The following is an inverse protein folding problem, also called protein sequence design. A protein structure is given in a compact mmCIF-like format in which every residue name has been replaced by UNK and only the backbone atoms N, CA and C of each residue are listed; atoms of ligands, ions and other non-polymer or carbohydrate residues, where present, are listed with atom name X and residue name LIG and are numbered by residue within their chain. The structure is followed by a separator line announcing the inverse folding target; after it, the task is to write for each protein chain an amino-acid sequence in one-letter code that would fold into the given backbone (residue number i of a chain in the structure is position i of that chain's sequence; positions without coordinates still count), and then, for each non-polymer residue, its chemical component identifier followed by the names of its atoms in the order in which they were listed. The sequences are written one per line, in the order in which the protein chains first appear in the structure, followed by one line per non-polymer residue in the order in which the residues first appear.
data_IF_521259435839
#
_entry.id   IF_521259435839
#
_cell.length_a   1.000
_cell.length_b   1.000
_cell.length_c   1.000
_cell.angle_alpha   90.00
_cell.angle_beta   90.00
_cell.angle_gamma   90.00
#
_symmetry.space_group_name_H-M   'P 1'
#
loop_
_entity.id
_entity.type
_entity.pdbx_description
1 polymer ?
#
# COMPACT_ATOMS: atom_id res chain seq x y z
N UNK A 1 17.16 20.94 -58.06
CA UNK A 1 16.72 19.89 -57.60
C UNK A 1 16.88 19.39 -56.07
N UNK A 2 16.69 20.22 -55.25
CA UNK A 2 15.29 21.50 -54.89
C UNK A 2 14.79 19.45 -54.56
N UNK A 3 14.24 19.81 -53.33
CA UNK A 3 13.52 20.59 -52.67
C UNK A 3 13.46 20.37 -50.69
N UNK A 4 13.79 21.34 -49.86
CA UNK A 4 12.77 21.64 -49.06
C UNK A 4 12.37 21.44 -48.20
N UNK A 5 12.76 20.90 -46.71
CA UNK A 5 12.40 22.52 -45.62
C UNK A 5 10.72 22.70 -45.62
N UNK A 6 10.03 22.16 -44.55
CA UNK A 6 8.97 22.92 -44.23
C UNK A 6 9.26 22.30 -42.62
N UNK A 7 9.95 22.43 -41.77
CA UNK A 7 9.81 22.97 -40.18
C UNK A 7 8.28 23.93 -39.91
N UNK A 8 7.11 23.57 -39.61
CA UNK A 8 6.27 24.82 -38.94
C UNK A 8 6.16 24.30 -37.95
N UNK A 9 6.90 25.48 -36.85
CA UNK A 9 6.91 25.49 -35.37
C UNK A 9 5.04 26.04 -35.18
N UNK A 10 5.34 27.15 -34.20
CA UNK A 10 3.76 27.96 -33.43
C UNK A 10 2.58 27.38 -33.47
N UNK A 11 1.92 26.79 -31.68
CA UNK A 11 1.87 27.33 -30.97
C UNK A 11 0.46 27.85 -30.59
N UNK A 12 -0.25 27.66 -29.85
CA UNK A 12 -1.27 28.32 -29.31
C UNK A 12 -2.12 27.25 -28.48
N UNK A 13 -0.93 27.59 -26.80
CA UNK A 13 -1.80 26.94 -25.62
C UNK A 13 -2.66 28.30 -25.17
N UNK A 14 -4.11 28.68 -25.57
CA UNK A 14 -4.58 29.35 -24.90
C UNK A 14 -4.97 28.47 -23.70
N UNK A 15 -5.04 27.77 -22.86
CA UNK A 15 -5.69 27.74 -21.55
C UNK A 15 -6.01 29.31 -20.85
N UNK A 16 -7.30 29.80 -20.88
CA UNK A 16 -7.73 30.82 -20.69
C UNK A 16 -7.93 30.11 -18.74
N UNK A 17 -7.50 30.91 -17.87
CA UNK A 17 -7.88 31.40 -16.65
C UNK A 17 -9.01 30.84 -15.86
N UNK A 18 -8.87 30.25 -14.25
CA UNK A 18 -9.91 29.62 -13.62
C UNK A 18 -8.62 30.45 -12.24
N UNK A 19 -8.21 31.72 -12.38
CA UNK A 19 -8.05 32.61 -10.97
C UNK A 19 -9.84 32.61 -10.32
N UNK A 20 -9.43 31.45 -9.38
CA UNK A 20 -10.65 31.47 -8.38
C UNK A 20 -10.19 31.20 -6.84
N UNK A 21 -11.00 32.43 -6.22
CA UNK A 21 -10.66 32.12 -4.92
C UNK A 21 -9.62 32.06 -3.84
N UNK A 22 -8.80 33.24 -3.75
CA UNK A 22 -8.40 33.38 -2.24
C UNK A 22 -9.60 33.21 -1.06
N UNK A 23 -9.67 32.10 -0.35
CA UNK A 23 -10.09 32.23 0.89
C UNK A 23 -8.86 31.96 2.16
N UNK A 24 -9.17 33.61 2.65
CA UNK A 24 -7.84 34.40 3.20
C UNK A 24 -8.38 33.65 4.84
N UNK A 25 -8.24 33.08 5.63
CA UNK A 25 -7.96 33.26 7.10
C UNK A 25 -9.10 33.18 7.93
N UNK A 26 -9.66 32.12 8.11
CA UNK A 26 -10.64 32.41 9.48
C UNK A 26 -9.89 32.00 10.79
N UNK A 27 -9.23 33.10 11.13
CA UNK A 27 -8.03 33.24 12.27
C UNK A 27 -9.50 33.36 13.65
N UNK A 28 -10.09 32.16 14.07
CA UNK A 28 -11.03 31.88 15.05
C UNK A 28 -10.25 31.26 16.03
N UNK A 29 -9.33 32.61 16.86
CA UNK A 29 -8.91 32.21 17.82
C UNK A 29 -9.29 32.52 19.52
N UNK A 30 -10.34 31.18 19.66
CA UNK A 30 -10.83 31.27 20.51
C UNK A 30 -10.60 30.53 21.78
N UNK A 31 -9.62 31.48 22.24
CA UNK A 31 -8.74 31.28 23.69
C UNK A 31 -10.18 31.28 24.74
N UNK A 32 -10.57 30.33 25.02
CA UNK A 32 -11.51 29.80 26.27
C UNK A 32 -10.15 29.39 27.40
N UNK A 33 -10.04 30.72 28.10
CA UNK A 33 -9.35 30.48 29.09
C UNK A 33 -10.63 30.17 30.23
N UNK A 34 -10.84 29.00 30.46
CA UNK A 34 -11.88 28.73 32.02
C UNK A 34 -11.05 27.36 32.26
N UNK A 35 -10.39 27.41 32.69
CA UNK A 35 -9.47 27.13 34.07
C UNK A 35 -10.08 27.30 34.92
N UNK A 36 -11.55 26.65 35.64
CA UNK A 36 -11.76 26.26 36.65
C UNK A 36 -11.87 24.73 37.08
N UNK A 37 -10.74 24.00 37.74
CA UNK A 37 -10.73 23.16 38.93
C UNK A 37 -12.01 22.74 39.14
N UNK A 38 -12.47 21.38 38.95
CA UNK A 38 -12.92 20.72 39.61
C UNK A 38 -11.93 19.63 39.71
N UNK A 39 -11.10 19.53 40.80
CA UNK A 39 -10.76 18.74 41.64
C UNK A 39 -11.66 17.94 42.46
N UNK A 40 -12.61 17.28 41.81
CA UNK A 40 -13.69 16.53 42.72
C UNK A 40 -12.72 14.85 42.86
N UNK A 41 -11.44 14.26 43.47
CA UNK A 41 -10.99 13.31 43.84
C UNK A 41 -12.04 12.72 44.24
N UNK A 42 -12.93 12.04 43.96
CA UNK A 42 -13.18 11.22 44.43
C UNK A 42 -12.71 9.50 44.56
N UNK A 43 -11.71 9.19 45.18
CA UNK A 43 -11.04 7.72 44.85
C UNK A 43 -11.91 7.18 44.96
N UNK A 44 -12.54 6.32 43.78
CA UNK A 44 -12.85 4.60 44.07
C UNK A 44 -11.79 3.86 44.60
N UNK A 45 -11.13 4.04 45.25
CA UNK A 45 -10.05 2.70 45.88
C UNK A 45 -11.06 1.57 46.10
N UNK A 46 -10.92 0.28 45.91
CA UNK A 46 -11.14 -0.93 45.71
C UNK A 46 -12.12 -1.46 44.51
N UNK A 47 -11.44 -1.32 43.22
CA UNK A 47 -11.47 -3.17 43.08
C UNK A 47 -10.61 -3.89 42.66
N UNK A 48 -9.57 -4.78 43.66
CA UNK A 48 -9.19 -5.75 43.11
C UNK A 48 -8.15 -5.90 42.20
N UNK A 49 -7.15 -5.87 41.93
CA UNK A 49 -6.03 -7.50 42.15
C UNK A 49 -6.27 -8.02 41.09
N UNK A 50 -6.08 -8.14 39.83
CA UNK A 50 -5.68 -9.31 38.99
C UNK A 50 -4.32 -9.05 38.29
N UNK A 51 -3.60 -9.76 38.91
CA UNK A 51 -2.13 -9.68 38.66
C UNK A 51 -1.98 -10.86 37.59
N UNK A 52 -2.04 -10.42 36.25
CA UNK A 52 -2.02 -11.15 35.00
C UNK A 52 -0.52 -10.90 34.73
N UNK A 53 0.67 -11.80 35.45
CA UNK A 53 1.75 -12.54 35.41
C UNK A 53 1.65 -13.40 34.86
N UNK A 54 1.65 -12.87 33.33
CA UNK A 54 1.65 -13.93 32.11
C UNK A 54 3.18 -13.47 31.48
N UNK A 55 4.31 -13.42 32.12
CA UNK A 55 5.55 -13.10 31.89
C UNK A 55 5.60 -14.46 31.20
N UNK A 56 5.77 -14.45 29.54
CA UNK A 56 6.21 -15.59 28.65
C UNK A 56 7.19 -14.23 27.90
N UNK A 57 8.39 -14.38 27.99
CA UNK A 57 9.73 -13.98 27.57
C UNK A 57 9.51 -15.08 25.83
N UNK A 58 9.00 -14.93 25.31
CA UNK A 58 9.58 -15.44 24.26
C UNK A 58 10.52 -14.70 23.15
N UNK A 59 11.94 -14.61 23.61
CA UNK A 59 13.13 -14.26 23.50
C UNK A 59 13.58 -15.16 21.84
N UNK A 60 12.75 -14.72 20.48
CA UNK A 60 13.50 -14.95 19.86
C UNK A 60 13.95 -13.92 18.75
N UNK A 61 15.49 -13.55 19.50
CA UNK A 61 16.48 -13.31 18.63
C UNK A 61 17.29 -14.28 18.02
N UNK A 62 16.37 -14.13 16.53
CA UNK A 62 16.82 -14.83 15.40
C UNK A 62 17.61 -13.70 14.30
N UNK A 63 18.94 -13.55 15.29
CA UNK A 63 20.45 -13.24 14.87
C UNK A 63 20.91 -13.60 13.56
N UNK A 64 20.48 -14.38 12.84
CA UNK A 64 21.04 -14.22 11.46
C UNK A 64 21.95 -13.67 10.83
N UNK A 65 22.81 -12.87 11.54
CA UNK A 65 23.72 -12.16 10.68
C UNK A 65 24.38 -13.44 10.01
N UNK A 66 24.03 -13.36 8.13
CA UNK A 66 24.44 -14.29 7.31
C UNK A 66 25.79 -13.32 7.08
N UNK A 67 26.99 -12.88 6.86
CA UNK A 67 27.94 -12.21 7.18
C UNK A 67 28.63 -13.71 6.40
N UNK A 68 28.13 -14.28 4.94
CA UNK A 68 29.53 -14.78 4.28
C UNK A 68 29.29 -14.60 2.84
N UNK A 69 30.23 -13.29 2.31
CA UNK A 69 31.24 -13.97 1.24
C UNK A 69 30.88 -13.12 -0.18
N UNK A 70 31.39 -11.79 -0.60
CA UNK A 70 31.88 -11.67 -1.96
C UNK A 70 31.76 -12.87 -2.88
N UNK A 71 30.91 -13.40 -3.54
CA UNK A 71 31.05 -13.49 -5.12
C UNK A 71 31.11 -12.60 -5.83
N UNK A 72 31.90 -11.83 -5.82
CA UNK A 72 32.92 -11.14 -6.74
C UNK A 72 33.49 -11.53 -8.27
N UNK A 73 32.43 -12.69 -8.93
CA UNK A 73 32.61 -13.09 -10.40
C UNK A 73 32.77 -11.90 -11.15
N UNK A 74 33.47 -10.91 -11.04
CA UNK A 74 34.19 -10.51 -12.24
C UNK A 74 34.20 -11.57 -13.46
N UNK A 75 33.51 -11.90 -13.78
CA UNK A 75 33.82 -12.72 -15.11
C UNK A 75 34.48 -12.03 -15.96
N UNK A 76 35.87 -11.72 -15.76
CA UNK A 76 36.54 -11.39 -16.32
C UNK A 76 36.21 -11.98 -18.18
N UNK A 77 35.73 -10.38 -18.74
CA UNK A 77 34.88 -10.89 -20.11
C UNK A 77 36.52 -11.12 -21.01
N UNK A 78 36.89 -12.26 -21.38
CA UNK A 78 37.56 -12.69 -22.10
C UNK A 78 36.74 -12.44 -23.15
N UNK A 79 37.68 -11.22 -24.19
CA UNK A 79 37.13 -11.58 -25.70
C UNK A 79 36.95 -12.95 -26.36
N UNK A 80 35.71 -13.26 -26.23
CA UNK A 80 35.38 -14.30 -26.80
C UNK A 80 36.08 -13.50 -28.49
N UNK A 81 37.12 -14.16 -28.92
CA UNK A 81 37.61 -13.78 -30.57
C UNK A 81 37.18 -14.95 -30.72
N UNK A 82 36.41 -14.68 -31.87
CA UNK A 82 35.17 -15.43 -32.34
C UNK A 82 36.35 -15.35 -33.44
N UNK A 83 36.53 -17.00 -33.87
CA UNK A 83 37.75 -17.55 -34.68
C UNK A 83 36.92 -17.87 -35.89
N UNK A 84 36.70 -16.80 -36.75
CA UNK A 84 36.33 -17.46 -37.98
C UNK A 84 37.27 -18.16 -38.43
N UNK A 85 37.24 -19.42 -38.30
CA UNK A 85 37.38 -20.51 -39.06
C UNK A 85 36.60 -20.06 -41.15
N UNK A 86 38.01 -19.88 -41.65
CA UNK A 86 37.57 -19.56 -42.80
C UNK A 86 38.06 -21.26 -43.13
N UNK A 87 37.13 -21.36 -43.85
CA UNK A 87 36.75 -22.90 -44.27
C UNK A 87 37.36 -22.56 -46.10
N UNK A 88 37.87 -23.60 -46.58
CA UNK A 88 38.82 -23.80 -47.83
C UNK A 88 38.37 -23.04 -49.26
N UNK A 89 37.32 -23.14 -48.99
CA UNK A 89 36.36 -22.80 -49.70
C UNK A 89 35.23 -21.26 -50.15
N UNK A 90 35.50 -20.42 -49.31
CA UNK A 90 35.15 -19.31 -49.55
C UNK A 90 33.94 -19.01 -49.64
N UNK A 91 32.82 -19.26 -49.11
CA UNK A 91 31.54 -19.74 -48.77
C UNK A 91 31.20 -18.75 -47.69
N UNK A 92 30.77 -18.25 -47.35
CA UNK A 92 30.80 -17.31 -45.81
C UNK A 92 29.68 -17.75 -45.21
N UNK A 93 28.99 -18.58 -44.67
CA UNK A 93 27.95 -19.12 -43.91
C UNK A 93 27.57 -18.19 -42.67
N UNK A 94 27.16 -16.89 -42.56
CA UNK A 94 26.41 -16.37 -41.23
C UNK A 94 25.93 -17.44 -40.31
N UNK A 95 27.14 -18.25 -38.81
CA UNK A 95 26.80 -18.72 -38.06
C UNK A 95 24.79 -18.26 -37.69
N UNK A 96 24.55 -19.35 -37.96
CA UNK A 96 23.37 -20.11 -36.75
C UNK A 96 24.07 -20.01 -35.55
N UNK A 97 23.29 -19.17 -34.14
CA UNK A 97 24.21 -19.30 -33.42
C UNK A 97 23.66 -18.24 -32.42
N UNK A 98 23.64 -16.77 -32.73
CA UNK A 98 23.66 -15.36 -31.78
C UNK A 98 22.49 -14.89 -31.72
N UNK A 99 21.66 -15.36 -33.23
CA UNK A 99 20.13 -14.70 -32.95
C UNK A 99 19.03 -15.78 -32.09
N UNK A 100 19.26 -16.75 -32.20
CA UNK A 100 17.77 -17.27 -31.14
C UNK A 100 18.04 -17.27 -29.88
N UNK A 101 19.26 -16.82 -29.12
CA UNK A 101 19.13 -16.00 -27.42
C UNK A 101 18.68 -15.38 -27.47
N UNK A 102 19.06 -14.40 -28.31
CA UNK A 102 19.11 -12.79 -28.40
C UNK A 102 17.59 -12.39 -28.57
N UNK A 103 16.67 -13.29 -29.01
CA UNK A 103 15.22 -12.99 -29.31
C UNK A 103 14.34 -13.98 -28.18
N UNK A 104 15.15 -14.91 -28.05
CA UNK A 104 14.33 -15.90 -26.11
C UNK A 104 14.90 -15.16 -25.24
N UNK A 105 15.57 -14.02 -24.74
CA UNK A 105 15.83 -13.08 -23.78
C UNK A 105 14.66 -12.08 -23.73
N UNK A 106 14.87 -11.73 -24.71
CA UNK A 106 13.68 -10.69 -25.42
C UNK A 106 12.11 -11.07 -24.91
N UNK A 107 12.11 -12.00 -25.42
CA UNK A 107 9.98 -12.68 -25.30
C UNK A 107 10.78 -13.11 -23.46
N UNK A 108 11.48 -13.33 -22.87
CA UNK A 108 11.54 -13.90 -21.73
C UNK A 108 11.31 -12.50 -20.33
N UNK A 109 11.92 -10.61 -21.14
CA UNK A 109 11.79 -9.70 -20.44
C UNK A 109 10.46 -9.38 -20.56
N UNK A 110 9.70 -9.34 -22.03
CA UNK A 110 8.11 -9.30 -22.21
C UNK A 110 7.41 -10.23 -21.47
N UNK A 111 7.56 -11.18 -20.75
CA UNK A 111 6.94 -12.29 -20.18
C UNK A 111 6.68 -11.85 -18.92
N UNK A 112 8.31 -11.24 -18.00
CA UNK A 112 8.61 -11.21 -16.90
C UNK A 112 7.65 -9.50 -16.06
N UNK A 113 8.03 -8.59 -17.60
CA UNK A 113 6.69 -7.43 -17.47
C UNK A 113 5.71 -7.25 -17.23
N UNK A 114 5.21 -8.67 -17.93
CA UNK A 114 3.30 -8.61 -18.20
C UNK A 114 2.78 -9.60 -16.68
N UNK A 115 4.05 -10.14 -15.93
CA UNK A 115 3.46 -11.03 -14.84
C UNK A 115 3.73 -10.02 -13.46
N UNK A 116 4.76 -8.92 -13.84
CA UNK A 116 4.57 -7.76 -12.57
C UNK A 116 3.43 -7.32 -12.90
N UNK A 117 2.88 -6.99 -14.07
CA UNK A 117 1.98 -6.15 -14.63
C UNK A 117 0.42 -6.62 -13.94
N UNK A 118 -0.12 -8.30 -14.23
CA UNK A 118 -0.75 -8.86 -13.84
C UNK A 118 -0.69 -8.87 -12.39
N UNK A 119 0.25 -9.24 -11.21
CA UNK A 119 0.76 -9.42 -10.45
C UNK A 119 0.07 -7.90 -9.10
N UNK A 120 0.32 -6.71 -9.92
CA UNK A 120 -0.24 -5.16 -9.68
C UNK A 120 -1.53 -5.31 -10.15
N UNK A 121 -2.50 -6.22 -11.25
CA UNK A 121 -3.18 -5.64 -11.11
C UNK A 121 -3.96 -6.46 -9.94
N UNK A 122 -3.64 -8.14 -10.50
CA UNK A 122 -4.43 -9.05 -9.05
C UNK A 122 -4.11 -8.38 -7.26
N UNK A 123 -3.02 -7.70 -7.03
CA UNK A 123 -3.33 -6.65 -5.90
C UNK A 123 -4.44 -5.59 -5.58
N UNK A 124 -4.65 -4.83 -6.72
CA UNK A 124 -5.14 -3.98 -6.37
C UNK A 124 -6.49 -4.59 -6.80
N UNK A 125 -7.17 -5.35 -7.09
CA UNK A 125 -8.67 -6.14 -7.41
C UNK A 125 -8.45 -7.01 -6.44
N UNK A 126 -7.47 -7.14 -5.23
CA UNK A 126 -7.68 -7.84 -4.28
C UNK A 126 -8.20 -6.85 -3.35
N UNK A 127 -7.43 -5.89 -2.84
CA UNK A 127 -7.51 -4.61 -2.21
C UNK A 127 -9.46 -4.15 -1.94
N UNK A 128 -9.44 -4.09 -3.58
CA UNK A 128 -11.06 -3.33 -3.70
C UNK A 128 -11.56 -4.09 -3.66
N UNK A 129 -11.42 -5.71 -3.26
CA UNK A 129 -12.51 -6.59 -2.93
C UNK A 129 -12.74 -6.89 -1.07
N UNK A 130 -11.46 -6.16 -0.89
CA UNK A 130 -11.52 -6.32 0.74
C UNK A 130 -12.07 -4.77 1.24
N UNK A 131 -11.95 -3.66 0.76
CA UNK A 131 -12.66 -2.67 0.89
C UNK A 131 -14.63 -2.60 0.70
N UNK A 132 -14.71 -3.70 -0.46
CA UNK A 132 -16.18 -3.83 -0.14
C UNK A 132 -16.63 -4.93 0.31
N UNK A 133 -16.08 -5.75 0.78
CA UNK A 133 -16.26 -7.32 2.29
C UNK A 133 -16.39 -5.83 3.31
N UNK A 134 -15.49 -4.86 3.57
CA UNK A 134 -15.78 -4.37 4.91
C UNK A 134 -17.00 -3.21 5.10
N UNK A 135 -16.94 -2.83 3.86
CA UNK A 135 -18.72 -1.75 3.61
C UNK A 135 -19.74 -2.86 3.79
N UNK A 136 -19.98 -4.18 3.67
CA UNK A 136 -21.13 -4.70 3.61
C UNK A 136 -20.96 -5.29 4.96
N UNK A 137 -19.99 -5.70 5.66
CA UNK A 137 -20.38 -6.27 7.23
C UNK A 137 -20.40 -5.07 8.14
N UNK A 138 -19.73 -3.88 7.56
CA UNK A 138 -20.65 -2.73 8.67
C UNK A 138 -21.74 -2.18 8.17
N UNK A 139 -22.73 -2.88 7.01
CA UNK A 139 -24.19 -2.39 6.67
C UNK A 139 -25.20 -3.37 7.18
N UNK A 140 -24.39 -4.71 7.39
CA UNK A 140 -25.07 -5.75 8.24
C UNK A 140 -25.03 -5.82 9.97
N UNK A 141 -23.92 -4.98 10.40
CA UNK A 141 -23.70 -5.07 11.91
C UNK A 141 -24.89 -3.77 11.97
N UNK A 142 -24.95 -2.52 11.57
CA UNK A 142 -26.10 -1.75 11.51
C UNK A 142 -27.31 -2.32 11.61
N UNK A 143 -27.89 -2.57 10.29
CA UNK A 143 -29.34 -2.93 10.18
C UNK A 143 -29.58 -4.21 11.12
N UNK A 144 -28.76 -5.03 11.70
CA UNK A 144 -29.03 -5.76 12.82
C UNK A 144 -29.01 -4.88 14.57
N UNK A 145 -28.48 -3.45 14.21
CA UNK A 145 -28.59 -2.90 15.80
C UNK A 145 -30.10 -2.04 15.61
N UNK A 146 -30.44 -1.57 14.05
CA UNK A 146 -31.88 -1.32 14.15
C UNK A 146 -32.52 -2.06 14.55
N UNK A 147 -32.79 -3.33 14.20
CA UNK A 147 -34.09 -4.72 14.24
C UNK A 147 -34.11 -4.92 15.83
N UNK A 148 -32.89 -4.90 16.67
CA UNK A 148 -32.56 -4.79 18.39
C UNK A 148 -33.44 -3.54 18.43
N UNK A 149 -33.17 -2.32 18.43
CA UNK A 149 -33.62 -1.05 18.80
C UNK A 149 -35.56 -1.27 18.64
N UNK A 150 -35.70 -1.51 17.50
CA UNK A 150 -37.18 -1.59 17.20
C UNK A 150 -38.13 -2.77 17.91
N UNK A 151 -37.14 -3.73 18.10
CA UNK A 151 -37.87 -5.15 19.25
C UNK A 151 -38.10 -4.53 20.71
N UNK A 152 -36.93 -3.82 21.16
CA UNK A 152 -36.92 -3.19 22.87
C UNK A 152 -38.16 -2.23 22.61
N UNK A 153 -38.42 -1.54 21.81
CA UNK A 153 -39.10 -0.40 21.92
C UNK A 153 -40.68 -1.22 21.64
N UNK A 154 -40.96 -1.97 20.91
CA UNK A 154 -42.12 -3.04 20.45
C UNK A 154 -42.14 -3.40 22.11
N UNK A 155 -41.37 -3.87 22.57
CA UNK A 155 -41.59 -4.58 24.02
C UNK A 155 -41.91 -3.85 25.23
N UNK A 156 -41.27 -2.69 25.16
CA UNK A 156 -42.15 -1.24 25.65
C UNK A 156 -43.37 -0.66 25.49
N UNK A 157 -43.71 -1.07 24.86
CA UNK A 157 -44.92 -0.80 24.35
C UNK A 157 -45.92 -1.42 24.80
N UNK A 158 -45.29 -2.83 24.59
CA UNK A 158 -46.74 -4.16 25.24
C UNK A 158 -46.73 -4.43 26.81
N UNK A 159 -45.73 -3.58 27.31
CA UNK A 159 -45.35 -3.35 28.81
C UNK A 159 -46.12 -2.53 29.05
N UNK A 160 -46.39 -1.33 28.76
CA UNK A 160 -47.24 -0.41 29.41
C UNK A 160 -48.75 -0.52 28.80
N UNK A 161 -48.94 -0.96 27.54
CA UNK A 161 -50.29 -1.22 27.51
C UNK A 161 -50.35 -1.97 28.28
N UNK A 162 -50.31 -3.35 28.81
CA UNK A 162 -50.41 -4.21 30.19
C UNK A 162 -51.04 -3.46 31.02
N UNK A 163 -50.09 -2.78 31.52
CA UNK A 163 -49.96 -1.68 33.14
C UNK A 163 -51.48 -0.73 33.09
N UNK A 164 -51.12 -0.30 31.74
CA UNK A 164 -52.87 0.57 31.44
C UNK A 164 -54.06 -0.36 31.38
N UNK A 165 -54.17 -1.53 31.52
CA UNK A 165 -54.95 -2.38 31.23
C UNK A 165 -55.29 -2.91 32.53
N UNK A 166 -54.21 -3.17 33.45
CA UNK A 166 -54.39 -3.80 34.36
C UNK A 166 -55.17 -2.59 35.63
N UNK A 167 -54.50 -1.40 35.22
CA UNK A 167 -54.92 0.02 36.06
C UNK A 167 -56.52 0.05 35.91
N UNK A 168 -57.13 -0.15 34.66
CA UNK A 168 -58.71 0.24 34.41
C UNK A 168 -59.76 -1.24 34.60
N UNK A 169 -58.62 -2.47 35.22
CA UNK A 169 -59.64 -3.19 35.56
C UNK A 169 -59.85 -3.20 37.32
N UNK A 170 -58.86 -2.48 37.63
CA UNK A 170 -58.72 -2.71 39.21
C UNK A 170 -59.67 -0.87 39.33
N UNK A 171 -59.84 -0.48 38.61
CA UNK A 171 -60.65 0.96 38.48
C UNK A 171 -61.97 0.33 38.25
N UNK A 172 -62.47 -0.27 37.47
CA UNK A 172 -64.27 -1.30 37.07
C UNK A 172 -64.16 -1.85 38.61
N UNK A 173 -63.31 -2.32 38.81
CA UNK A 173 -63.57 -3.66 40.25
C UNK A 173 -63.86 -2.37 41.34
N UNK A 174 -63.26 -1.31 41.55
CA UNK A 174 -63.64 -0.57 42.40
C UNK A 174 -65.18 0.27 42.60
N UNK A 175 -65.47 0.54 41.64
CA UNK A 175 -66.58 1.02 40.99
C UNK A 175 -68.10 0.27 41.15
N UNK A 176 -67.75 -0.82 40.54
CA UNK A 176 -68.73 -2.19 41.32
C UNK A 176 -68.99 -2.48 42.49
N UNK A 177 -67.64 -2.42 43.63
CA UNK A 177 -67.64 -2.14 45.25
C UNK A 177 -68.83 -1.04 45.19
N UNK A 178 -68.33 0.04 44.84
CA UNK A 178 -69.58 1.27 45.47
C UNK A 178 -70.32 1.40 45.10
N UNK A 179 -70.82 0.60 44.08
CA UNK A 179 -72.53 0.95 43.55
C UNK A 179 -72.99 -0.67 44.28
N UNK A 180 -72.15 -1.55 44.84
CA UNK A 180 -72.85 -2.18 45.55
C UNK A 180 -73.22 -2.10 47.63
N UNK A 181 -72.03 -0.90 47.49
CA UNK A 181 -72.52 -0.23 48.55
C UNK A 181 -73.65 0.59 48.79
N UNK A 182 -73.77 1.59 47.84
CA UNK A 182 -75.06 1.90 47.26
C UNK A 182 -76.44 1.47 47.63
N UNK A 183 -76.38 0.25 47.15
CA UNK A 183 -77.65 -0.59 47.20
C UNK A 183 -77.47 -1.08 48.42
N UNK A 184 -76.90 -1.22 49.94
CA UNK A 184 -76.86 -1.15 51.04
C UNK A 184 -77.65 -0.70 52.14
N UNK A 185 -77.98 0.66 51.54
CA UNK A 185 -78.95 2.09 51.79
C UNK A 185 -80.05 2.49 52.46
N UNK A 186 -80.67 1.08 52.95
CA UNK A 186 -82.21 1.45 53.37
C UNK A 186 -82.58 -0.15 53.71
N UNK A 187 -82.49 0.28 55.36
CA UNK A 187 -82.99 -0.61 56.30
C UNK A 187 -82.17 -0.26 57.71
N UNK A 188 -83.25 0.47 58.28
CA UNK A 188 -82.52 0.79 59.49
C UNK A 188 -82.50 -0.05 60.69
N UNK A 189 -82.08 0.74 62.01
CA UNK A 189 -81.09 0.16 63.04
C UNK A 189 -80.55 0.38 63.84
N UNK A 190 -81.13 1.64 64.54
CA UNK A 190 -80.88 2.43 65.76
C UNK A 190 -80.53 1.50 66.82
N UNK A 191 -79.17 1.75 67.51
CA UNK A 191 -78.60 1.14 68.52
C UNK A 191 -77.40 0.51 68.34
N UNK A 192 -76.11 0.54 69.17
CA UNK A 192 -74.58 0.73 69.22
C UNK A 192 -74.14 0.82 68.53
N UNK A 193 -74.16 2.14 67.44
CA UNK A 193 -72.87 1.79 66.01
C UNK A 193 -71.78 3.05 66.03
N UNK A 194 -71.09 3.33 67.40
CA UNK A 194 -70.67 4.63 67.67
C UNK A 194 -69.09 3.50 67.93
N UNK A 195 -69.26 2.33 68.71
CA UNK A 195 -67.71 1.78 68.72
C UNK A 195 -67.16 1.08 67.53
N UNK A 196 -67.85 0.35 66.43
CA UNK A 196 -67.62 -0.37 65.24
C UNK A 196 -67.44 0.82 63.96
N UNK A 197 -67.98 1.45 64.10
CA UNK A 197 -67.31 2.90 62.85
C UNK A 197 -65.99 3.45 63.23
N UNK A 198 -65.81 3.45 64.83
CA UNK A 198 -63.83 4.06 65.13
C UNK A 198 -63.07 2.62 64.55
N UNK A 199 -63.30 1.42 64.81
CA UNK A 199 -62.46 0.10 64.34
C UNK A 199 -62.72 -0.17 62.97
N UNK A 200 -63.69 0.43 62.20
CA UNK A 200 -63.62 0.27 60.77
C UNK A 200 -62.79 1.44 60.29
N UNK A 201 -62.69 2.45 61.01
CA UNK A 201 -62.17 3.72 60.14
C UNK A 201 -60.14 3.64 60.27
N UNK A 202 -60.01 2.75 61.46
CA UNK A 202 -58.87 2.65 61.47
C UNK A 202 -58.21 1.50 60.87
N UNK A 203 -58.82 0.78 60.13
CA UNK A 203 -58.84 -0.95 59.54
C UNK A 203 -58.46 0.03 58.22
N UNK A 204 -59.33 0.94 57.89
CA UNK A 204 -59.32 1.62 56.44
C UNK A 204 -58.10 2.54 56.68
N UNK A 205 -57.42 3.13 57.54
CA UNK A 205 -56.37 3.86 57.71
C UNK A 205 -54.85 3.17 57.35
N UNK A 206 -55.09 1.72 57.77
CA UNK A 206 -54.00 1.08 57.67
C UNK A 206 -53.76 0.27 56.57
N UNK A 207 -55.29 0.14 55.87
CA UNK A 207 -54.75 -0.56 54.10
C UNK A 207 -54.54 1.07 53.41
N UNK A 208 -54.92 2.00 53.78
CA UNK A 208 -54.25 3.47 52.79
C UNK A 208 -52.88 3.56 53.02
N UNK A 209 -52.51 3.41 54.51
CA UNK A 209 -50.83 3.50 54.19
C UNK A 209 -50.16 2.38 53.87
N UNK A 210 -50.45 1.13 53.84
CA UNK A 210 -50.08 -0.24 53.14
C UNK A 210 -49.87 0.21 51.81
N UNK A 211 -51.28 0.75 51.01
CA UNK A 211 -51.18 0.83 49.89
C UNK A 211 -50.28 2.00 49.44
N UNK A 212 -50.31 3.34 50.26
CA UNK A 212 -49.15 4.46 50.04
C UNK A 212 -47.38 3.65 50.01
N UNK A 213 -47.34 2.90 50.77
CA UNK A 213 -46.02 2.23 50.93
C UNK A 213 -45.38 1.89 50.11
N UNK A 214 -47.03 0.90 49.67
CA UNK A 214 -46.93 -0.28 48.24
C UNK A 214 -46.39 0.19 47.01
N UNK A 215 -46.88 1.65 46.86
CA UNK A 215 -47.22 2.54 45.70
C UNK A 215 -45.52 3.47 45.68
N UNK A 216 -44.96 4.09 46.77
CA UNK A 216 -44.02 4.48 46.93
C UNK A 216 -42.54 3.36 46.70
N UNK A 217 -42.97 2.29 46.81
CA UNK A 217 -42.02 1.31 46.99
C UNK A 217 -41.93 1.40 44.88
N UNK A 218 -42.65 0.53 44.68
CA UNK A 218 -43.19 0.14 43.18
C UNK A 218 -42.28 1.61 42.41
N UNK A 219 -42.09 3.10 42.84
CA UNK A 219 -42.09 3.87 42.29
C UNK A 219 -40.56 3.95 42.54
N UNK A 220 -39.80 4.11 43.53
CA UNK A 220 -38.24 3.44 43.92
C UNK A 220 -37.66 2.65 43.06
N UNK A 221 -38.41 1.59 42.29
CA UNK A 221 -38.00 0.36 41.68
C UNK A 221 -38.34 1.07 40.40
N UNK A 222 -38.95 1.45 39.51
CA UNK A 222 -38.98 1.85 38.53
C UNK A 222 -37.97 3.44 38.20
N UNK A 223 -37.74 4.20 39.36
CA UNK A 223 -36.80 5.25 39.74
C UNK A 223 -35.53 4.16 39.27
N UNK A 224 -34.98 3.14 40.17
CA UNK A 224 -33.55 2.64 40.07
C UNK A 224 -33.77 2.13 38.19
N UNK A 225 -34.98 1.49 38.34
CA UNK A 225 -34.52 0.64 36.91
C UNK A 225 -34.11 1.71 35.38
N UNK A 226 -35.10 2.92 35.45
CA UNK A 226 -35.03 3.85 34.89
C UNK A 226 -33.04 4.36 34.58
N UNK A 227 -32.76 5.26 35.79
CA UNK A 227 -31.41 5.06 36.23
C UNK A 227 -30.59 4.06 35.54
N UNK A 228 -30.79 2.50 35.67
CA UNK A 228 -29.84 1.63 35.39
C UNK A 228 -29.69 1.37 33.69
N UNK A 229 -31.27 2.15 33.34
CA UNK A 229 -31.43 1.60 31.84
C UNK A 229 -30.60 2.95 31.40
N UNK A 230 -30.44 4.28 32.01
CA UNK A 230 -30.08 5.35 31.50
C UNK A 230 -28.12 5.08 31.15
N UNK A 231 -27.82 4.48 32.84
CA UNK A 231 -26.67 4.08 33.26
C UNK A 231 -25.81 3.11 31.74
N UNK A 232 -26.72 2.31 31.39
CA UNK A 232 -26.50 1.43 30.19
C UNK A 232 -26.79 2.10 28.62
N UNK A 233 -27.07 3.24 28.56
CA UNK A 233 -27.12 3.51 27.32
C UNK A 233 -26.33 4.73 27.37
N UNK A 234 -25.59 5.75 28.12
CA UNK A 234 -24.45 6.37 28.56
C UNK A 234 -23.15 5.71 28.18
N UNK A 235 -22.80 4.13 28.89
CA UNK A 235 -22.16 3.07 28.75
C UNK A 235 -21.81 2.99 26.90
N UNK A 236 -22.95 2.63 26.52
CA UNK A 236 -23.19 2.13 24.85
C UNK A 236 -22.96 3.55 24.25
N UNK A 237 -23.39 4.45 24.60
CA UNK A 237 -22.77 5.85 23.85
C UNK A 237 -21.19 6.01 23.66
N UNK A 238 -20.67 5.73 24.90
CA UNK A 238 -19.17 6.33 25.49
C UNK A 238 -18.30 4.76 24.41
N UNK A 239 -19.00 3.40 24.40
CA UNK A 239 -18.47 2.46 23.37
C UNK A 239 -18.43 2.92 22.17
N UNK A 240 -19.63 3.67 21.62
CA UNK A 240 -19.26 4.03 19.90
C UNK A 240 -18.51 5.11 19.51
N UNK A 241 -18.96 5.89 20.40
CA UNK A 241 -17.45 6.86 20.36
C UNK A 241 -16.19 6.58 20.27
N UNK A 242 -15.88 5.66 21.40
CA UNK A 242 -14.29 5.33 21.37
C UNK A 242 -14.18 4.30 20.14
N UNK A 243 -15.07 3.35 19.41
CA UNK A 243 -14.90 2.59 18.26
C UNK A 243 -14.68 4.03 17.11
N UNK A 244 -15.49 4.76 17.01
CA UNK A 244 -15.38 5.96 15.93
C UNK A 244 -14.11 6.44 15.80
N UNK A 245 -13.36 6.70 17.31
CA UNK A 245 -12.61 7.29 17.30
C UNK A 245 -11.33 6.51 16.76
N UNK A 246 -11.22 5.15 16.89
CA UNK A 246 -10.64 4.16 16.74
C UNK A 246 -10.22 4.29 14.84
N UNK A 247 -11.42 4.09 14.24
CA UNK A 247 -11.57 3.97 12.89
C UNK A 247 -11.36 5.01 12.40
N UNK A 248 -11.05 6.39 13.08
CA UNK A 248 -10.42 7.24 12.46
C UNK A 248 -8.96 7.37 12.51
N UNK A 249 -8.58 6.82 13.46
CA UNK A 249 -7.32 6.48 13.67
C UNK A 249 -6.61 6.07 12.83
N UNK A 250 -7.21 4.98 12.47
CA UNK A 250 -6.77 3.40 11.54
C UNK A 250 -6.74 4.12 10.23
N UNK A 251 -7.52 4.83 9.63
CA UNK A 251 -7.68 5.71 8.88
C UNK A 251 -6.33 6.44 8.03
N UNK A 252 -6.47 7.48 8.93
CA UNK A 252 -5.36 8.50 9.34
C UNK A 252 -3.77 7.53 9.23
N UNK A 253 -3.78 6.61 10.04
CA UNK A 253 -2.62 5.81 10.04
C UNK A 253 -2.43 5.28 8.39
N UNK A 254 -3.77 4.47 7.74
CA UNK A 254 -3.77 3.89 6.61
C UNK A 254 -3.22 5.19 5.52
N UNK A 255 -3.64 6.17 5.62
CA UNK A 255 -3.59 7.35 4.56
C UNK A 255 -1.91 7.62 5.10
N UNK A 256 -1.24 7.78 5.88
CA UNK A 256 0.12 8.09 5.83
C UNK A 256 0.81 6.92 5.46
N UNK A 257 0.71 6.02 5.80
CA UNK A 257 1.26 4.77 5.35
C UNK A 257 1.35 5.19 3.68
N UNK A 258 0.45 5.12 3.11
CA UNK A 258 0.35 4.71 1.92
C UNK A 258 0.82 6.40 1.28
N UNK A 259 0.92 7.43 1.65
CA UNK A 259 2.04 8.65 1.59
C UNK A 259 3.64 8.45 1.64
N UNK A 260 3.96 7.70 2.83
CA UNK A 260 5.51 7.28 2.82
C UNK A 260 5.88 5.93 1.93
N UNK A 261 4.71 5.22 1.28
CA UNK A 261 4.95 4.56 0.14
C UNK A 261 4.97 4.82 -1.09
N UNK A 262 4.46 6.61 -1.53
CA UNK A 262 4.50 6.89 -2.78
C UNK A 262 5.52 7.98 -2.52
N UNK A 263 5.95 8.53 -1.36
CA UNK A 263 7.13 9.03 -1.22
C UNK A 263 8.45 8.20 -1.35
N UNK A 264 8.42 6.72 -0.85
CA UNK A 264 9.43 6.18 -0.85
C UNK A 264 9.95 5.52 -2.64
N UNK A 265 8.56 5.57 -2.83
CA UNK A 265 8.76 5.11 -4.91
C UNK A 265 9.10 6.58 -5.71
N UNK A 266 9.07 7.40 -5.42
CA UNK A 266 9.84 8.80 -5.70
C UNK A 266 11.01 9.13 -5.23
N UNK A 267 11.73 8.53 -4.51
CA UNK A 267 13.46 8.27 -4.47
C UNK A 267 13.68 7.74 -4.74
N UNK A 268 12.82 6.40 -4.90
CA UNK A 268 13.22 5.30 -5.79
C UNK A 268 13.40 5.42 -7.57
N UNK A 269 12.74 6.35 -8.02
CA UNK A 269 12.75 6.82 -9.19
C UNK A 269 13.72 7.72 -9.57
N UNK A 270 13.86 8.60 -8.60
CA UNK A 270 14.68 9.65 -8.44
C UNK A 270 16.35 9.03 -8.51
N UNK A 271 16.50 7.62 -7.99
CA UNK A 271 17.71 7.26 -7.48
C UNK A 271 17.63 6.06 -9.18
N UNK A 272 16.88 5.42 -9.14
CA UNK A 272 16.99 4.75 -10.79
C UNK A 272 17.68 6.17 -12.23
N UNK A 273 16.86 7.19 -12.27
CA UNK A 273 17.09 8.07 -13.31
C UNK A 273 18.91 8.32 -13.14
N UNK A 274 19.46 8.90 -11.76
CA UNK A 274 20.67 9.27 -11.19
C UNK A 274 21.43 8.22 -12.32
N UNK A 275 21.46 6.35 -11.46
CA UNK A 275 22.22 5.59 -12.26
C UNK A 275 21.93 5.71 -13.65
N UNK A 276 20.81 5.65 -14.31
CA UNK A 276 21.43 5.84 -16.04
C UNK A 276 21.78 6.88 -16.76
N UNK A 277 21.78 7.70 -16.06
CA UNK A 277 22.45 9.21 -16.19
C UNK A 277 24.04 9.23 -16.10
N UNK A 278 24.28 8.28 -14.86
CA UNK A 278 25.86 7.91 -14.74
C UNK A 278 26.29 7.02 -15.88
N UNK A 279 25.63 5.55 -15.96
CA UNK A 279 25.77 4.87 -16.92
C UNK A 279 25.78 5.21 -18.33
N UNK A 280 25.12 6.45 -18.55
CA UNK A 280 25.10 7.09 -20.35
C UNK A 280 26.36 8.08 -20.36
N UNK A 281 26.51 8.41 -19.26
CA UNK A 281 28.00 9.34 -19.05
C UNK A 281 29.23 8.12 -19.39
N UNK A 282 29.42 7.02 -18.79
CA UNK A 282 30.39 6.39 -18.90
C UNK A 282 30.16 5.72 -19.64
N UNK A 283 29.38 5.33 -20.95
CA UNK A 283 29.24 5.16 -22.02
C UNK A 283 29.80 6.16 -23.25
N UNK A 284 29.33 6.95 -23.31
CA UNK A 284 29.83 8.47 -24.07
C UNK A 284 31.13 8.39 -23.18
N UNK A 285 31.70 8.32 -22.30
CA UNK A 285 33.37 8.23 -22.36
C UNK A 285 34.03 6.83 -23.11
N UNK A 286 33.27 5.87 -22.67
CA UNK A 286 34.37 4.96 -23.26
C UNK A 286 34.11 4.63 -24.95
N UNK A 287 33.41 5.51 -25.40
CA UNK A 287 33.02 6.02 -26.85
C UNK A 287 33.75 6.45 -27.19
N UNK A 288 34.23 7.51 -26.39
CA UNK A 288 35.23 9.08 -26.77
C UNK A 288 36.78 7.88 -26.58
N UNK A 289 37.04 7.86 -25.76
CA UNK A 289 38.39 6.55 -26.06
C UNK A 289 38.67 5.62 -27.10
N UNK A 290 37.51 4.85 -27.42
CA UNK A 290 37.60 4.23 -28.44
C UNK A 290 37.99 4.94 -29.77
N UNK A 291 37.23 6.12 -30.05
CA UNK A 291 37.35 6.83 -31.38
C UNK A 291 38.70 7.11 -31.19
N UNK A 292 39.46 7.38 -30.01
CA UNK A 292 40.93 7.95 -29.60
C UNK A 292 42.04 7.16 -30.45
N UNK A 293 41.37 5.69 -29.52
CA UNK A 293 42.59 4.79 -29.94
C UNK A 293 42.46 4.63 -31.21
N UNK A 294 41.10 4.49 -31.96
CA UNK A 294 40.83 4.20 -33.66
C UNK A 294 41.98 5.31 -34.12
N UNK A 295 41.94 6.76 -33.58
CA UNK A 295 42.46 7.83 -34.38
C UNK A 295 43.93 7.50 -34.27
N UNK A 296 44.53 6.67 -33.31
CA UNK A 296 46.12 6.54 -32.88
C UNK A 296 46.09 5.13 -33.97
N UNK A 297 45.64 4.37 -33.72
CA UNK A 297 45.32 2.82 -34.69
C UNK A 297 45.61 3.37 -35.88
N UNK A 298 45.40 4.47 -36.38
CA UNK A 298 44.81 4.88 -38.13
C UNK A 298 46.46 5.40 -38.42
N UNK A 299 46.47 6.35 -37.50
CA UNK A 299 48.13 6.75 -37.31
C UNK A 299 49.64 6.30 -37.50
N UNK A 300 49.27 5.28 -37.26
CA UNK A 300 50.30 4.11 -36.44
C UNK A 300 50.54 3.41 -37.99
N UNK A 301 49.23 3.03 -39.10
CA UNK A 301 49.33 2.17 -40.03
C UNK A 301 50.01 3.34 -40.99
N UNK A 302 49.02 4.60 -41.16
CA UNK A 302 50.18 5.59 -42.10
C UNK A 302 51.85 5.32 -42.12
N UNK A 303 52.20 5.91 -41.04
CA UNK A 303 53.19 5.60 -40.41
C UNK A 303 53.93 4.52 -40.93
N UNK A 304 53.98 3.80 -40.76
CA UNK A 304 54.04 2.26 -41.31
C UNK A 304 53.68 1.71 -42.86
N UNK A 305 53.19 2.46 -43.59
CA UNK A 305 52.95 2.00 -44.62
C UNK A 305 53.85 3.02 -45.44
N UNK A 306 54.51 4.54 -44.72
CA UNK A 306 55.64 5.39 -45.06
C UNK A 306 56.70 4.87 -45.29
N UNK A 307 56.99 4.21 -44.00
CA UNK A 307 58.59 3.64 -43.91
C UNK A 307 58.71 2.27 -44.97
N UNK A 308 57.44 1.60 -45.24
CA UNK A 308 57.34 0.62 -45.93
C UNK A 308 57.51 0.68 -47.72
N UNK A 309 57.16 2.13 -47.93
CA UNK A 309 57.69 2.87 -49.30
C UNK A 309 58.92 2.84 -49.54
N UNK A 310 58.88 3.65 -47.89
CA UNK A 310 60.46 4.32 -48.24
C UNK A 310 61.47 3.45 -48.28
N UNK A 311 61.62 2.09 -47.58
CA UNK A 311 62.26 1.33 -47.53
C UNK A 311 62.29 0.24 -49.03
N UNK A 312 61.11 0.28 -49.44
CA UNK A 312 60.77 -0.51 -51.20
C UNK A 312 61.76 0.63 -51.91
N UNK A 313 61.61 1.85 -51.94
CA UNK A 313 62.40 2.90 -52.69
C UNK A 313 63.99 2.84 -52.42
N UNK A 314 64.11 2.18 -51.62
CA UNK A 314 66.01 2.08 -50.80
C UNK A 314 66.25 0.67 -51.39
N UNK A 315 65.40 -0.11 -51.34
CA UNK A 315 65.69 -1.63 -52.34
C UNK A 315 65.48 -1.69 -53.91
N UNK A 316 64.72 -0.64 -54.34
CA UNK A 316 64.78 -0.53 -55.42
C UNK A 316 66.06 0.23 -55.86
N UNK A 317 66.37 1.29 -55.61
CA UNK A 317 67.72 2.14 -55.54
C UNK A 317 69.32 1.33 -55.83
N UNK A 318 69.15 0.20 -54.58
CA UNK A 318 70.04 -0.91 -54.41
C UNK A 318 70.26 -1.50 -55.52
N UNK A 319 69.03 -2.07 -55.92
CA UNK A 319 68.82 -3.41 -57.09
C UNK A 319 69.89 -2.54 -58.34
N UNK A 320 69.05 -1.19 -58.56
CA UNK A 320 69.36 -0.91 -59.28
C UNK A 320 71.07 -0.19 -59.73
N UNK A 321 71.72 0.09 -58.46
CA UNK A 321 73.15 0.49 -58.33
C UNK A 321 73.55 -1.08 -58.67
N UNK A 322 73.09 -2.41 -58.25
CA UNK A 322 73.58 -3.63 -58.39
C UNK A 322 73.75 -3.86 -59.92
N UNK A 323 72.96 -3.77 -60.62
CA UNK A 323 72.86 -3.99 -62.25
C UNK A 323 73.74 -3.18 -62.96
N UNK A 324 74.28 -1.82 -62.63
CA UNK A 324 74.96 -1.15 -63.01
C UNK A 324 76.57 -1.48 -63.00
N UNK A 325 76.88 -2.18 -61.97
CA UNK A 325 77.75 -2.80 -61.70
C UNK A 325 78.27 -4.58 -62.01
N UNK A 326 76.94 -4.85 -62.18
CA UNK A 326 76.93 -6.23 -62.71
C UNK A 326 76.99 -6.28 -64.25
N UNK A 327 77.03 -5.48 -65.07
CA UNK A 327 77.19 -5.57 -66.45
C UNK A 327 78.51 -5.33 -66.89
N UNK A 328 79.44 -5.12 -66.54
CA UNK A 328 81.04 -5.21 -66.79
C UNK A 328 81.82 -6.20 -66.28
N UNK A 329 80.88 -7.56 -66.23
CA UNK A 329 81.55 -8.97 -66.06
C UNK A 329 81.91 -9.98 -66.79
N UNK A 330 80.74 -10.04 -68.01
CA UNK A 330 80.38 -10.92 -68.60
C UNK A 330 80.49 -11.24 -69.94
N UNK A 331 81.57 -11.06 -70.48
CA UNK A 331 82.20 -11.29 -71.68
C UNK A 331 83.01 -12.55 -71.23
N UNK A 332 82.19 -13.65 -71.23
CA UNK A 332 83.26 -14.92 -71.44
C UNK A 332 82.24 -16.08 -71.82
N UNK A 333 82.72 -16.32 -73.29
CA UNK A 333 82.40 -17.60 -73.98
C UNK A 333 81.22 -18.57 -73.45
N UNK A 334 80.68 -18.49 -73.68
CA UNK A 334 79.53 -19.96 -73.79
C UNK A 334 79.03 -20.48 -74.63
N UNK A 335 80.51 -21.35 -75.29
CA UNK A 335 80.42 -22.99 -76.52
C UNK A 335 79.35 -23.43 -75.50
N UNK A 336 78.83 -23.72 -76.58
CA UNK A 336 78.19 -24.88 -76.50
C UNK A 336 78.88 -26.00 -75.87
N UNK A 337 78.02 -26.70 -74.88
CA UNK A 337 77.64 -27.83 -74.15
C UNK A 337 75.82 -27.92 -74.14
N UNK A 338 75.47 -28.57 -75.36
CA UNK A 338 74.72 -29.48 -75.42
C UNK A 338 74.73 -31.14 -74.35
N UNK A 339 73.67 -31.03 -73.48
CA UNK A 339 73.75 -32.73 -72.95
C UNK A 339 73.00 -33.54 -73.41
N UNK A 340 74.06 -34.12 -74.25
CA UNK A 340 73.01 -35.33 -75.35
C UNK A 340 74.16 -36.61 -74.90
N UNK A 341 73.68 -37.28 -74.17
CA UNK A 341 74.24 -39.08 -74.36
C UNK A 341 75.17 -39.10 -73.31
N UNK A 342 74.14 -40.20 -72.75
CA UNK A 342 74.54 -41.43 -72.16
C UNK A 342 75.15 -42.00 -71.41
N UNK A 343 74.99 -42.79 -70.36
CA UNK A 343 75.55 -44.22 -69.82
C UNK A 343 74.38 -44.27 -68.02
N UNK A 344 74.09 -45.15 -68.45
CA UNK A 344 73.74 -46.60 -68.03
C UNK A 344 74.36 -47.24 -66.65
N UNK A 345 73.53 -46.68 -65.77
CA UNK A 345 72.69 -48.57 -65.28
C UNK A 345 72.22 -48.50 -64.35
#
# INVERSE_FOLDING_TARGET
GEEEDEDEEDDDEEDDGDEDEEDEDDEDDGDDEDDEEDEEDDGDEDDEDEEDEDDEEDEDEDDDEDDEDYGDDDEDAVPLRVRHKKSRDGEFFPGKGVGERAWERGEEEKKEKKEKEKEKEEKEEEEKEEKEREKTEGKKEEEKEEEKEEKEKKEEKEKDKKEKEKKKEKEKKKEKKKEKEEKKGEGGGEGEERGEREGEKKEKEKEEDEKEKEKKEKEKKKEKEIKKKEKRRRRKRRRRRRRRRRRKREKEEKEEEEDKKEEEKEEDEKEKDKKEKEKEKKEKEIKKKEKRRRRKRRRRRRRRRKREKEEREEEEEEKEKAKEDGTAGLGGDTTSVTPSLWGHF
#
